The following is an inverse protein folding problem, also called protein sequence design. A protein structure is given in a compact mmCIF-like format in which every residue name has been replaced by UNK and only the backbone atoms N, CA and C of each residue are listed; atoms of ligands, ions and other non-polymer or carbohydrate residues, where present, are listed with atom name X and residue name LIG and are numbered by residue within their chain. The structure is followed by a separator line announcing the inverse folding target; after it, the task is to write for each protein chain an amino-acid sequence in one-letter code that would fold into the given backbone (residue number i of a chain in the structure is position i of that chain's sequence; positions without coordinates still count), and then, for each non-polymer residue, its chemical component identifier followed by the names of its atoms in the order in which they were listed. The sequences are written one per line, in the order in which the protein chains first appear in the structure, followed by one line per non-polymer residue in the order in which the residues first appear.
data_IF_036321364627
#
_entry.id   IF_036321364627
#
_cell.length_a   1.000
_cell.length_b   1.000
_cell.length_c   1.000
_cell.angle_alpha   90.00
_cell.angle_beta   90.00
_cell.angle_gamma   90.00
#
_symmetry.space_group_name_H-M   'P 1'
#
loop_
_entity.id
_entity.type
_entity.pdbx_description
1 polymer ?
#
# COMPACT_ATOMS: atom_id res chain seq x y z
N UNK A 1 8.73 12.84 -4.45
CA UNK A 1 8.03 11.49 -4.09
C UNK A 1 8.85 10.36 -3.90
N UNK A 2 8.25 9.43 -3.33
CA UNK A 2 8.67 8.56 -2.76
C UNK A 2 7.57 6.93 -2.96
N UNK A 3 7.85 6.09 -3.36
CA UNK A 3 6.99 4.94 -3.77
C UNK A 3 7.83 3.87 -3.02
N UNK A 4 6.99 3.03 -2.02
CA UNK A 4 7.46 1.46 -1.53
C UNK A 4 7.35 0.38 -2.64
N UNK A 5 8.16 -0.41 -2.24
CA UNK A 5 8.08 -1.84 -3.08
C UNK A 5 7.87 -3.13 -2.17
N UNK A 6 7.92 -2.75 -1.07
CA UNK A 6 7.48 -3.56 -0.04
C UNK A 6 6.41 -4.51 -0.37
N UNK A 7 6.39 -5.91 -0.07
CA UNK A 7 5.55 -6.94 -0.08
C UNK A 7 3.95 -6.80 -0.11
N UNK A 8 3.47 -5.58 0.32
CA UNK A 8 2.06 -5.19 0.87
C UNK A 8 1.89 -4.63 -0.50
N UNK A 9 2.72 -3.58 -1.46
CA UNK A 9 2.34 -3.10 -2.48
C UNK A 9 1.93 -3.57 -3.69
N UNK A 10 1.33 -2.36 -4.39
CA UNK A 10 0.74 -2.99 -5.95
C UNK A 10 1.60 -3.83 -6.46
N UNK A 11 3.14 -2.71 -6.91
CA UNK A 11 4.36 -3.21 -7.44
C UNK A 11 5.08 -3.67 -6.52
N UNK A 12 5.57 -5.09 -6.58
CA UNK A 12 6.34 -5.97 -5.09
C UNK A 12 7.68 -6.01 -5.87
N UNK A 13 8.76 -6.48 -5.29
CA UNK A 13 10.04 -6.54 -5.57
C UNK A 13 11.17 -7.14 -3.97
N UNK A 14 10.16 -7.28 -3.04
CA UNK A 14 10.46 -7.98 -2.15
C UNK A 14 10.40 -6.81 -0.78
N UNK A 15 11.39 -6.31 -1.02
CA UNK A 15 11.57 -5.22 -0.09
C UNK A 15 12.31 -3.82 -1.05
N UNK A 16 12.35 -2.71 -0.24
CA UNK A 16 12.93 -1.81 -1.48
C UNK A 16 12.22 -0.58 -1.40
N UNK A 17 12.33 0.60 -2.34
CA UNK A 17 11.46 1.78 -2.90
C UNK A 17 12.26 2.65 -3.82
N UNK A 18 11.69 3.58 -4.25
CA UNK A 18 12.00 4.61 -5.18
C UNK A 18 12.05 6.23 -4.62
N UNK A 19 13.08 6.52 -4.90
CA UNK A 19 12.77 8.77 -4.35
C UNK A 19 12.72 9.09 -5.30
N UNK A 20 12.08 10.37 -5.52
CA UNK A 20 12.11 10.75 -6.76
C UNK A 20 12.08 12.47 -6.14
N UNK A 21 13.66 13.42 -6.57
CA UNK A 21 13.81 14.89 -6.01
C UNK A 21 13.54 15.74 -7.29
N UNK A 22 12.87 16.68 -7.54
CA UNK A 22 12.89 17.98 -7.99
C UNK A 22 14.19 18.34 -8.21
N UNK A 23 14.67 18.63 -6.88
CA UNK A 23 15.70 19.54 -6.07
C UNK A 23 17.08 18.45 -6.56
N UNK A 24 17.97 18.63 -6.93
CA UNK A 24 19.41 18.11 -7.74
C UNK A 24 20.41 18.14 -6.36
N UNK A 25 20.11 19.12 -5.73
CA UNK A 25 21.16 18.98 -4.17
C UNK A 25 20.47 18.46 -3.38
N UNK A 26 19.08 18.51 -3.38
CA UNK A 26 18.63 17.25 -2.25
C UNK A 26 18.83 15.71 -2.73
N UNK A 27 18.83 15.65 -4.36
CA UNK A 27 19.08 13.98 -4.68
C UNK A 27 20.32 13.60 -4.56
N UNK A 28 20.89 14.90 -4.32
CA UNK A 28 22.86 14.92 -4.11
C UNK A 28 23.23 14.23 -2.73
N UNK A 29 22.47 14.92 -2.04
CA UNK A 29 22.23 14.92 -0.30
C UNK A 29 21.99 13.47 -0.39
N UNK A 30 20.76 13.28 -0.89
CA UNK A 30 19.99 11.87 -0.24
C UNK A 30 21.32 10.70 -0.91
N UNK A 31 21.41 10.56 -2.13
CA UNK A 31 22.42 9.83 -2.59
C UNK A 31 23.68 9.25 -2.19
N UNK A 32 24.40 10.75 -1.32
CA UNK A 32 25.84 10.21 -0.38
C UNK A 32 24.86 9.59 0.90
N UNK A 33 23.97 10.67 1.59
CA UNK A 33 23.42 9.83 2.82
C UNK A 33 22.80 8.17 2.50
N UNK A 34 22.59 7.68 1.60
CA UNK A 34 21.59 6.36 1.53
C UNK A 34 23.16 5.68 1.27
N UNK A 35 24.64 5.70 1.21
CA UNK A 35 25.81 5.24 0.29
C UNK A 35 26.57 5.40 1.80
N UNK A 36 26.14 5.51 2.95
CA UNK A 36 27.24 5.77 4.32
C UNK A 36 27.80 7.35 4.62
N UNK A 37 27.08 7.99 3.44
CA UNK A 37 27.84 9.74 3.29
C UNK A 37 28.98 9.78 2.45
N UNK A 38 29.38 8.79 1.55
CA UNK A 38 30.71 9.18 1.50
C UNK A 38 30.59 9.77 -0.30
N UNK A 39 31.43 10.68 -0.24
CA UNK A 39 31.61 11.66 -1.71
C UNK A 39 31.96 10.98 -2.70
N UNK A 40 32.36 10.20 -3.19
CA UNK A 40 32.00 9.16 -4.04
C UNK A 40 31.56 7.75 -4.33
N UNK A 41 30.83 7.53 -5.14
CA UNK A 41 30.17 6.65 -5.42
C UNK A 41 30.84 5.08 -5.24
N UNK A 42 32.25 5.05 -6.00
CA UNK A 42 32.82 3.99 -6.13
C UNK A 42 34.13 4.30 -6.23
N UNK A 43 35.62 3.77 -6.01
CA UNK A 43 36.43 4.00 -6.04
C UNK A 43 37.31 3.97 -7.32
N UNK A 44 36.13 3.67 -8.06
CA UNK A 44 36.93 3.65 -9.64
C UNK A 44 36.62 5.20 -9.75
N UNK A 45 35.77 5.69 -9.42
CA UNK A 45 36.20 7.20 -9.69
C UNK A 45 37.08 8.18 -9.77
N UNK A 46 37.41 7.37 -8.30
CA UNK A 46 39.00 8.39 -7.81
C UNK A 46 40.45 7.96 -8.44
N UNK A 47 40.14 6.78 -9.19
CA UNK A 47 41.41 6.11 -9.93
C UNK A 47 42.09 7.15 -10.56
N UNK A 48 41.61 7.83 -11.36
CA UNK A 48 42.71 8.71 -12.11
C UNK A 48 43.29 10.09 -11.82
N UNK A 49 42.90 10.02 -10.63
CA UNK A 49 43.48 11.39 -9.65
C UNK A 49 44.12 11.60 -8.11
N UNK A 50 43.59 9.91 -7.64
CA UNK A 50 44.23 9.52 -6.42
C UNK A 50 44.24 8.17 -5.73
N UNK A 51 44.76 8.17 -4.52
CA UNK A 51 44.80 6.79 -4.26
C UNK A 51 43.42 6.03 -4.14
N UNK A 52 43.13 5.23 -4.81
CA UNK A 52 41.79 4.79 -5.12
C UNK A 52 41.18 4.44 -3.73
N UNK A 53 41.80 3.84 -3.11
CA UNK A 53 41.44 3.55 -2.05
C UNK A 53 41.20 4.50 -0.69
N UNK A 54 41.32 6.04 -0.89
CA UNK A 54 40.99 7.21 0.17
C UNK A 54 39.93 7.52 -0.47
N UNK A 55 39.23 7.64 0.30
CA UNK A 55 37.40 8.43 0.74
C UNK A 55 37.14 9.51 1.75
N UNK A 56 36.35 10.22 0.95
CA UNK A 56 35.92 11.50 2.25
C UNK A 56 34.45 10.82 2.56
N UNK A 57 34.23 11.41 4.05
CA UNK A 57 32.74 11.46 4.90
C UNK A 57 32.29 12.83 4.77
N UNK A 58 31.14 13.16 3.93
CA UNK A 58 30.43 14.32 4.18
C UNK A 58 29.61 14.64 5.13
N UNK A 59 28.74 13.23 5.53
CA UNK A 59 27.74 13.29 6.39
C UNK A 59 27.60 11.46 7.25
N UNK A 60 27.15 11.37 7.97
CA UNK A 60 26.96 9.98 8.87
C UNK A 60 26.11 9.52 8.10
N UNK A 61 25.70 8.63 7.09
CA UNK A 61 24.14 8.44 6.07
C UNK A 61 24.52 6.60 6.92
N UNK A 62 23.50 6.22 6.21
CA UNK A 62 23.65 4.52 5.99
C UNK A 62 23.33 4.13 4.77
N UNK A 63 23.70 2.88 4.99
CA UNK A 63 23.39 2.15 3.24
C UNK A 63 22.04 1.73 3.03
N UNK A 64 21.41 2.24 2.48
CA UNK A 64 19.94 1.76 2.00
C UNK A 64 19.98 1.59 0.38
N UNK A 65 20.67 1.39 -0.42
CA UNK A 65 20.12 0.89 -1.66
C UNK A 65 20.23 -0.41 -1.92
N UNK A 66 18.97 -0.36 -2.63
CA UNK A 66 18.63 -1.72 -3.50
C UNK A 66 19.41 -2.48 -4.39
N UNK A 67 20.08 -3.54 -3.88
CA UNK A 67 20.71 -4.39 -4.58
C UNK A 67 20.31 -4.52 -5.63
N UNK A 68 21.01 -5.29 -7.05
CA UNK A 68 20.57 -5.31 -8.52
C UNK A 68 19.28 -6.22 -8.62
N UNK A 69 19.29 -7.74 -7.84
CA UNK A 69 18.89 -8.86 -8.01
C UNK A 69 17.01 -7.95 -7.82
N UNK A 70 17.06 -6.98 -6.45
CA UNK A 70 15.76 -6.40 -6.28
C UNK A 70 15.43 -5.10 -7.11
N UNK A 71 16.13 -4.69 -7.75
CA UNK A 71 15.71 -3.77 -8.74
C UNK A 71 15.91 -4.22 -10.03
N UNK A 72 16.17 -5.47 -10.40
CA UNK A 72 15.96 -6.37 -11.43
C UNK A 72 14.40 -6.95 -12.04
N UNK A 73 14.12 -7.01 -10.27
CA UNK A 73 12.51 -7.44 -10.04
C UNK A 73 11.68 -6.54 -10.30
N UNK A 74 11.89 -5.52 -9.70
CA UNK A 74 11.02 -4.36 -9.67
C UNK A 74 11.30 -3.70 -10.74
N UNK A 75 11.71 -3.58 -11.83
CA UNK A 75 11.73 -3.40 -13.35
C UNK A 75 11.01 -4.63 -13.99
N UNK A 76 10.87 -5.22 -13.77
CA UNK A 76 10.10 -6.51 -14.39
C UNK A 76 8.70 -6.11 -13.73
N UNK A 77 8.44 -5.71 -12.67
CA UNK A 77 6.90 -5.62 -11.73
C UNK A 77 6.79 -4.52 -12.68
N UNK A 78 7.13 -3.25 -12.60
CA UNK A 78 6.75 -1.90 -13.21
C UNK A 78 6.42 -2.08 -14.56
N UNK A 79 7.33 -2.50 -15.74
CA UNK A 79 6.57 -3.54 -16.96
C UNK A 79 5.15 -3.73 -16.83
N UNK A 80 4.75 -4.13 -15.57
CA UNK A 80 3.39 -5.26 -16.16
C UNK A 80 2.41 -3.93 -15.18
N UNK A 81 2.88 -3.48 -14.78
CA UNK A 81 1.84 -2.40 -13.75
C UNK A 81 0.58 -2.12 -14.65
N UNK A 82 0.67 -1.52 -16.04
CA UNK A 82 -0.35 -1.19 -16.62
C UNK A 82 -1.35 -2.29 -16.31
N UNK A 83 -1.21 -3.80 -16.47
CA UNK A 83 -2.03 -4.81 -16.67
C UNK A 83 -2.43 -5.20 -15.02
N UNK A 84 -1.21 -4.91 -14.23
CA UNK A 84 -2.12 -4.51 -12.57
C UNK A 84 -3.11 -3.86 -12.37
N UNK A 85 -2.70 -3.05 -13.11
CA UNK A 85 -3.77 -1.50 -12.98
C UNK A 85 -5.15 -1.98 -13.13
N UNK A 86 -5.72 -2.52 -14.26
CA UNK A 86 -6.83 -2.62 -14.83
C UNK A 86 -7.03 -4.00 -14.59
N UNK A 87 -6.87 -5.02 -14.42
CA UNK A 87 -7.12 -6.30 -13.39
C UNK A 87 -7.62 -5.62 -12.02
N UNK A 88 -6.97 -4.67 -11.47
CA UNK A 88 -7.57 -4.54 -9.95
C UNK A 88 -8.92 -2.99 -10.56
N UNK A 89 -8.86 -2.74 -11.57
CA UNK A 89 -10.35 -1.68 -12.05
C UNK A 89 -10.95 -2.45 -12.42
N UNK A 90 -11.02 -3.65 -12.55
CA UNK A 90 -12.08 -4.46 -13.01
C UNK A 90 -13.06 -5.04 -11.72
N UNK A 91 -12.01 -5.40 -10.39
CA UNK A 91 -12.12 -5.94 -9.37
C UNK A 91 -13.05 -4.67 -8.55
N UNK A 92 -12.41 -3.73 -8.72
CA UNK A 92 -13.53 -2.31 -8.36
C UNK A 92 -14.64 -2.08 -9.02
N UNK A 93 -14.48 -2.44 -10.07
CA UNK A 93 -16.19 -2.23 -10.40
C UNK A 93 -17.03 -3.27 -10.27
N UNK A 94 -16.35 -4.62 -10.11
CA UNK A 94 -16.96 -5.66 -10.08
C UNK A 94 -17.98 -6.03 -8.12
N UNK A 95 -17.00 -5.16 -7.48
CA UNK A 95 -17.75 -5.16 -6.24
C UNK A 95 -18.57 -4.09 -5.94
N UNK A 96 -18.38 -2.32 -6.86
CA UNK A 96 -19.59 -1.29 -6.78
C UNK A 96 -20.33 -2.16 -7.24
N UNK A 97 -20.66 -2.61 -8.54
CA UNK A 97 -21.62 -3.01 -9.08
C UNK A 97 -22.90 -4.06 -8.14
N UNK A 98 -22.14 -4.53 -7.64
CA UNK A 98 -22.47 -5.74 -7.21
C UNK A 98 -23.17 -5.63 -5.39
N UNK A 99 -22.62 -4.69 -5.22
CA UNK A 99 -22.45 -4.46 -3.92
C UNK A 99 -23.75 -2.86 -3.34
N UNK A 100 -23.70 -2.08 -4.42
CA UNK A 100 -24.61 -0.52 -4.37
C UNK A 100 -25.90 -1.06 -3.64
N UNK A 101 -26.70 -1.94 -3.68
CA UNK A 101 -27.59 -2.19 -3.19
C UNK A 101 -28.13 -2.88 -1.69
N UNK A 102 -26.68 -3.12 -1.26
CA UNK A 102 -26.50 -3.67 0.33
C UNK A 102 -26.67 -1.97 0.93
N UNK A 103 -27.76 -2.07 1.91
CA UNK A 103 -28.14 -0.81 2.39
C UNK A 103 -27.37 -0.61 3.79
N UNK A 104 -26.49 -1.54 4.20
CA UNK A 104 -26.16 -1.96 5.57
C UNK A 104 -24.46 -1.36 5.25
N UNK A 105 -24.57 -1.47 4.07
CA UNK A 105 -22.89 -0.85 3.42
C UNK A 105 -22.81 0.16 3.63
N UNK A 106 -21.58 1.15 3.32
CA UNK A 106 -21.24 2.45 2.69
C UNK A 106 -19.93 1.60 1.60
N UNK A 107 -20.49 1.49 0.37
CA UNK A 107 -19.50 1.85 -0.36
C UNK A 107 -17.86 2.88 -0.67
N UNK A 108 -17.28 2.83 -1.57
CA UNK A 108 -16.29 4.03 -1.90
C UNK A 108 -16.84 5.01 -2.05
N UNK A 109 -16.11 6.30 -2.05
CA UNK A 109 -17.20 7.09 -2.76
C UNK A 109 -16.33 7.04 -4.53
N UNK A 110 -17.37 7.76 -5.43
CA UNK A 110 -16.68 7.75 -6.75
C UNK A 110 -15.04 8.25 -6.88
N UNK A 111 -14.81 8.17 -7.64
CA UNK A 111 -13.96 8.42 -8.19
C UNK A 111 -13.71 10.68 -8.58
N UNK A 112 -13.34 11.23 -7.76
CA UNK A 112 -13.46 12.48 -8.17
C UNK A 112 -12.83 12.96 -9.69
N UNK A 113 -13.59 13.82 -10.61
CA UNK A 113 -13.28 14.02 -12.19
C UNK A 113 -11.82 15.00 -11.70
N UNK A 114 -11.09 14.03 -13.29
CA UNK A 114 -9.81 14.29 -13.56
C UNK A 114 -8.90 14.08 -12.29
N UNK A 115 -9.20 13.21 -11.53
CA UNK A 115 -8.67 12.09 -10.65
C UNK A 115 -8.75 10.92 -11.29
N UNK A 116 -7.59 9.99 -10.97
CA UNK A 116 -7.16 8.65 -11.15
C UNK A 116 -7.04 7.95 -10.03
N UNK A 117 -7.21 6.33 -9.28
CA UNK A 117 -6.64 5.59 -8.63
C UNK A 117 -5.96 4.68 -9.02
N UNK A 118 -5.26 4.29 -7.61
CA UNK A 118 -3.73 2.66 -7.63
C UNK A 118 -4.82 1.86 -7.32
N UNK A 119 -5.76 1.73 -6.95
CA UNK A 119 -7.03 0.75 -7.00
C UNK A 119 -6.71 0.21 -5.50
N UNK A 120 -5.53 0.47 -4.60
CA UNK A 120 -4.85 -0.30 -3.81
C UNK A 120 -5.75 -0.85 -2.74
N UNK A 121 -6.96 -0.23 -2.55
CA UNK A 121 -7.56 -0.63 -1.47
C UNK A 121 -8.97 -0.59 -1.82
N UNK A 122 -10.34 -1.47 -1.93
CA UNK A 122 -11.34 -1.65 -1.55
C UNK A 122 -11.95 -1.87 0.11
N UNK A 123 -12.60 -0.62 0.37
CA UNK A 123 -13.06 -0.61 1.65
C UNK A 123 -14.60 -0.80 1.76
N UNK A 124 -15.26 -1.19 2.51
CA UNK A 124 -16.97 -0.82 2.82
C UNK A 124 -16.89 -0.17 4.13
N UNK A 125 -17.92 0.11 4.63
CA UNK A 125 -18.31 0.86 5.78
C UNK A 125 -19.47 0.27 6.32
N UNK A 126 -19.13 -0.61 7.13
CA UNK A 126 -20.16 -1.44 7.85
C UNK A 126 -21.08 -1.23 9.07
N UNK A 127 -22.17 -0.70 8.41
CA UNK A 127 -23.37 0.06 9.47
C UNK A 127 -23.68 -0.77 10.60
N UNK A 128 -24.38 -0.35 11.73
CA UNK A 128 -24.92 -0.83 12.87
C UNK A 128 -23.67 -1.89 13.22
N UNK A 129 -22.88 -1.32 13.59
CA UNK A 129 -21.60 -2.26 14.77
C UNK A 129 -21.43 -3.55 14.00
N UNK A 130 -21.40 -4.14 13.12
CA UNK A 130 -21.33 -5.55 12.44
C UNK A 130 -20.43 -5.70 12.22
N UNK A 131 -19.36 -5.26 11.91
CA UNK A 131 -18.27 -4.76 11.05
C UNK A 131 -17.39 -6.59 11.91
N UNK A 132 -17.22 -6.19 13.17
CA UNK A 132 -16.05 -7.69 13.34
C UNK A 132 -16.50 -9.18 13.64
N UNK A 133 -18.42 -8.56 13.26
CA UNK A 133 -19.36 -10.09 13.15
C UNK A 133 -18.94 -10.62 11.17
N UNK A 134 -19.07 -9.39 10.72
CA UNK A 134 -18.79 -9.63 9.34
C UNK A 134 -17.66 -10.13 8.78
N UNK A 135 -16.42 -9.52 9.86
CA UNK A 135 -15.00 -9.97 9.35
C UNK A 135 -14.66 -11.43 9.74
N UNK A 136 -15.23 -12.05 10.97
CA UNK A 136 -15.52 -13.21 11.47
C UNK A 136 -15.97 -14.28 10.54
N UNK A 137 -17.07 -13.93 10.01
CA UNK A 137 -17.88 -14.39 9.09
C UNK A 137 -17.49 -15.06 7.61
N UNK A 138 -16.98 -13.69 7.29
CA UNK A 138 -16.00 -14.03 6.06
C UNK A 138 -14.87 -14.97 6.10
N UNK A 139 -14.14 -14.83 7.10
CA UNK A 139 -12.94 -15.69 7.38
C UNK A 139 -13.33 -16.69 7.73
N UNK A 140 -14.36 -17.04 8.38
CA UNK A 140 -14.61 -18.48 8.65
C UNK A 140 -15.20 -19.66 7.54
N UNK A 141 -14.91 -19.01 6.15
CA UNK A 141 -15.32 -19.00 4.74
C UNK A 141 -13.85 -18.96 3.97
N UNK A 142 -12.99 -18.66 4.84
CA UNK A 142 -11.80 -18.36 3.75
C UNK A 142 -11.49 -17.25 3.23
N UNK A 143 -11.97 -16.21 3.13
CA UNK A 143 -11.87 -15.05 2.74
C UNK A 143 -11.53 -14.06 3.97
N UNK A 144 -10.31 -13.45 3.62
CA UNK A 144 -9.42 -12.70 4.49
C UNK A 144 -9.76 -11.50 4.04
N UNK A 145 -9.99 -10.42 5.44
CA UNK A 145 -10.34 -9.27 5.34
C UNK A 145 -9.31 -8.12 6.73
N UNK A 146 -9.22 -7.52 6.06
CA UNK A 146 -8.30 -6.19 7.31
C UNK A 146 -9.00 -5.11 7.14
N UNK A 147 -7.98 -4.30 8.34
CA UNK A 147 -8.17 -2.95 8.34
C UNK A 147 -6.64 -1.88 8.39
N UNK A 148 -6.86 -1.43 7.47
CA UNK A 148 -5.57 -0.52 6.99
C UNK A 148 -5.61 0.92 8.07
N UNK A 149 -5.37 1.59 8.85
CA UNK A 149 -4.56 1.18 9.68
C UNK A 149 -5.50 1.39 11.05
N UNK A 150 -4.52 0.55 11.82
CA UNK A 150 -5.27 1.01 13.61
C UNK A 150 -4.51 2.83 13.65
N UNK A 151 -5.57 3.33 14.35
CA UNK A 151 -5.49 4.61 13.81
C UNK A 151 -4.67 5.26 15.88
N UNK A 152 -3.58 5.65 15.06
CA UNK A 152 -2.77 5.84 15.97
C UNK A 152 -2.60 6.60 17.54
N UNK A 153 -3.85 7.94 17.33
CA UNK A 153 -4.04 8.10 18.60
C UNK A 153 -4.73 7.31 20.07
N UNK A 154 -4.76 6.56 19.13
CA UNK A 154 -4.97 4.88 20.22
C UNK A 154 -3.79 4.24 20.41
N UNK A 155 -2.99 4.23 20.18
CA UNK A 155 -1.56 3.37 20.40
C UNK A 155 -0.92 4.04 22.01
N UNK A 156 -1.05 3.04 22.44
CA UNK A 156 -0.23 3.68 23.72
C UNK A 156 1.15 4.12 23.72
N UNK A 157 1.71 3.39 22.96
CA UNK A 157 3.66 4.45 22.83
C UNK A 157 3.47 5.58 22.52
N UNK A 158 2.55 6.06 21.42
CA UNK A 158 2.52 7.36 21.18
C UNK A 158 2.44 8.18 22.19
N UNK A 159 1.88 7.82 23.44
CA UNK A 159 1.55 8.99 24.70
C UNK A 159 0.40 10.01 23.96
N UNK A 160 -0.40 9.74 22.96
CA UNK A 160 -0.97 10.87 22.70
C UNK A 160 -2.40 11.18 22.88
N UNK A 161 -3.21 11.94 23.51
CA UNK A 161 -4.41 12.01 23.99
C UNK A 161 -5.35 13.01 23.03
N UNK A 162 -5.54 12.55 21.56
CA UNK A 162 -6.35 13.36 20.95
C UNK A 162 -7.74 12.75 20.61
N UNK A 163 -8.84 13.74 20.70
CA UNK A 163 -10.51 13.37 20.45
C UNK A 163 -9.96 13.28 18.75
N UNK A 164 -10.50 12.15 18.24
CA UNK A 164 -10.30 12.02 16.38
C UNK A 164 -11.65 10.82 16.27
N UNK A 165 -12.91 11.96 16.41
CA UNK A 165 -14.25 11.27 16.50
C UNK A 165 -14.81 10.34 14.90
N UNK A 166 -13.65 11.49 13.59
CA UNK A 166 -14.04 10.37 12.49
C UNK A 166 -13.19 9.19 12.02
N UNK A 167 -11.79 9.64 12.81
CA UNK A 167 -10.80 8.24 13.08
C UNK A 167 -11.25 6.88 13.26
N UNK A 168 -11.75 7.30 14.82
CA UNK A 168 -12.60 5.88 15.81
C UNK A 168 -13.76 5.55 14.95
N UNK A 169 -14.51 6.81 14.39
CA UNK A 169 -15.89 5.92 13.54
C UNK A 169 -15.39 5.26 12.10
N UNK A 170 -14.45 5.70 11.84
CA UNK A 170 -13.51 4.86 10.30
C UNK A 170 -12.99 3.47 11.51
N UNK A 171 -12.11 3.25 12.11
CA UNK A 171 -11.65 2.03 12.69
C UNK A 171 -12.92 1.04 13.12
N UNK A 172 -14.02 1.94 13.84
CA UNK A 172 -14.51 0.89 14.07
C UNK A 172 -15.72 0.51 13.41
N UNK A 173 -16.01 0.67 12.02
CA UNK A 173 -16.84 0.65 11.14
C UNK A 173 -16.31 -0.66 9.80
N UNK A 174 -14.73 0.48 9.34
CA UNK A 174 -14.15 0.06 8.03
C UNK A 174 -13.60 -1.53 8.08
N UNK A 175 -13.63 -2.03 6.93
CA UNK A 175 -13.30 -3.38 6.41
C UNK A 175 -12.79 -3.50 5.30
N UNK A 176 -11.21 -3.49 5.31
CA UNK A 176 -10.81 -3.53 3.45
C UNK A 176 -11.12 -4.86 2.46
N UNK A 177 -11.69 -5.37 2.03
CA UNK A 177 -11.90 -6.32 1.16
C UNK A 177 -10.70 -6.77 0.52
N UNK A 178 -10.34 -8.09 0.19
CA UNK A 178 -9.03 -8.72 -0.58
C UNK A 178 -9.55 -7.63 -1.81
N UNK A 179 -8.24 -6.90 -2.36
CA UNK A 179 -8.34 -6.38 -3.26
C UNK A 179 -6.72 -6.62 -4.42
N UNK A 180 -6.79 -7.35 -5.10
CA UNK A 180 -5.39 -7.86 -5.70
C UNK A 180 -5.53 -8.22 -7.52
N UNK A 181 -4.84 -8.19 -8.46
CA UNK A 181 -5.18 -8.70 -9.63
C UNK A 181 -5.02 -10.19 -10.05
N UNK A 182 -5.13 -11.01 -9.16
CA UNK A 182 -5.08 -12.24 -9.53
C UNK A 182 -6.10 -12.92 -8.86
N UNK A 183 -7.56 -12.40 -8.38
CA UNK A 183 -9.01 -12.46 -7.91
C UNK A 183 -9.42 -13.31 -9.28
N UNK A 184 -9.74 -14.15 -9.51
CA UNK A 184 -11.25 -14.96 -10.24
C UNK A 184 -12.52 -14.05 -9.67
N UNK A 185 -13.12 -14.77 -10.94
CA UNK A 185 -14.56 -14.26 -11.16
C UNK A 185 -15.22 -15.01 -10.04
N UNK A 186 -15.12 -16.24 -10.10
CA UNK A 186 -15.26 -17.21 -8.70
C UNK A 186 -15.49 -16.55 -7.32
N UNK A 187 -13.46 -16.46 -7.00
CA UNK A 187 -13.64 -15.44 -5.69
C UNK A 187 -14.40 -14.51 -5.68
N UNK A 188 -14.47 -13.43 -6.16
CA UNK A 188 -14.94 -12.36 -6.13
C UNK A 188 -17.01 -12.59 -6.20
N UNK A 189 -17.13 -13.64 -7.04
CA UNK A 189 -18.31 -14.16 -6.59
C UNK A 189 -18.97 -14.37 -4.83
N UNK A 190 -18.04 -15.77 -4.66
CA UNK A 190 -17.71 -15.97 -3.40
C UNK A 190 -18.15 -15.16 -2.07
N UNK A 191 -16.89 -13.69 -2.54
CA UNK A 191 -16.79 -13.11 -1.46
C UNK A 191 -18.28 -12.43 -1.58
N UNK A 192 -18.60 -11.62 -2.60
CA UNK A 192 -19.69 -11.01 -2.51
C UNK A 192 -20.94 -11.56 -2.10
N UNK A 193 -21.25 -13.15 -2.56
CA UNK A 193 -22.39 -13.59 -2.27
C UNK A 193 -22.19 -13.64 -0.70
N UNK A 194 -21.14 -14.63 -0.17
CA UNK A 194 -21.24 -14.50 1.49
C UNK A 194 -21.54 -13.15 2.12
N UNK A 195 -21.21 -11.75 1.62
CA UNK A 195 -21.58 -10.46 2.26
C UNK A 195 -22.98 -10.23 2.26
N UNK A 196 -23.67 -11.13 1.18
CA UNK A 196 -25.09 -10.54 1.14
C UNK A 196 -25.72 -11.77 1.86
N UNK A 197 -25.27 -12.87 1.96
CA UNK A 197 -25.64 -13.90 2.76
C UNK A 197 -25.47 -13.13 4.21
N UNK A 198 -24.62 -12.91 4.75
CA UNK A 198 -24.49 -12.24 5.95
C UNK A 198 -25.41 -11.04 6.45
N UNK A 199 -25.63 -10.30 5.24
CA UNK A 199 -26.68 -9.61 5.85
C UNK A 199 -27.79 -10.21 5.96
N UNK A 200 -28.36 -11.19 4.90
CA UNK A 200 -29.69 -11.68 4.99
C UNK A 200 -30.07 -11.94 6.22
N UNK A 201 -29.01 -12.59 7.06
CA UNK A 201 -28.82 -13.44 8.64
C UNK A 201 -28.97 -12.40 9.54
N UNK A 202 -28.41 -11.65 9.70
CA UNK A 202 -27.79 -10.76 10.57
C UNK A 202 -28.09 -8.67 10.25
N UNK A 203 -28.46 -8.30 9.42
CA UNK A 203 -28.57 -7.19 9.23
C UNK A 203 -30.20 -6.96 8.64
#
# INVERSE_FOLDING_TARGET
GMWSFDAMKILVCGDGAALHFRDPELRERAEKWLYFGLEAKSGYENSVAQKWWEFDISSFGHRAIMNDVTAAMALEQFKRLPSFMEARSKVHEFYNENLKNVNWLDLPLPIAAGCTTSYYFYHIQVKNGKRDELAKYLRDRGIYTTYRYFPLHRVPGYGVHASCPNADYAVDNTLCMPMHQSLSLDDLTLIVDTIKEFGSKYC
#
